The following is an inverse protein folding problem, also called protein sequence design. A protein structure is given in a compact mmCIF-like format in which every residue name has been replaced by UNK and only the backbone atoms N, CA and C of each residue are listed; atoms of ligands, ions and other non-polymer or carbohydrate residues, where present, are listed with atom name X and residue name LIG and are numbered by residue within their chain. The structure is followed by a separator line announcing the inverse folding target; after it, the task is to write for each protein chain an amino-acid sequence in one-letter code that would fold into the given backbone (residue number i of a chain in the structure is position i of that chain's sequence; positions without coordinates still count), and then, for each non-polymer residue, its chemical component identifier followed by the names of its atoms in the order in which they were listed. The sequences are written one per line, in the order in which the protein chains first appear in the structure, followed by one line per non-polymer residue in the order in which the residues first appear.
data_IF_625829162480
#
_entry.id   IF_625829162480
#
_cell.length_a   1.000
_cell.length_b   1.000
_cell.length_c   1.000
_cell.angle_alpha   90.00
_cell.angle_beta   90.00
_cell.angle_gamma   90.00
#
_symmetry.space_group_name_H-M   'P 1'
#
loop_
_entity.id
_entity.type
_entity.pdbx_description
1 polymer ?
#
# COMPACT_ATOMS: atom_id res chain seq x y z
N UNK A 1 -8.85 -3.52 0.65
CA UNK A 1 -8.17 -3.44 1.79
C UNK A 1 -8.10 -2.24 1.94
N UNK A 2 -7.28 -0.87 2.70
CA UNK A 2 -7.86 0.13 3.17
C UNK A 2 -6.01 0.50 3.64
N UNK A 3 -5.55 1.96 2.99
CA UNK A 3 -4.20 2.46 3.60
C UNK A 3 -4.73 3.78 4.23
N UNK A 4 -4.20 4.10 5.75
CA UNK A 4 -4.54 5.20 6.26
C UNK A 4 -2.58 5.44 6.47
N UNK A 5 -2.78 6.96 5.95
CA UNK A 5 -1.17 7.77 6.28
C UNK A 5 -1.58 8.24 8.08
N UNK A 6 -1.08 8.02 8.80
CA UNK A 6 -0.89 8.49 10.22
C UNK A 6 0.17 9.35 10.38
N UNK A 7 1.64 9.58 10.08
CA UNK A 7 2.38 10.30 10.48
C UNK A 7 3.32 10.89 8.87
N UNK A 8 3.80 11.74 9.17
CA UNK A 8 5.02 12.21 8.15
C UNK A 8 6.06 12.97 8.87
N UNK A 9 7.69 12.47 9.04
CA UNK A 9 8.63 12.96 9.13
C UNK A 9 9.49 13.39 8.12
N UNK A 10 9.84 14.62 8.24
CA UNK A 10 11.57 15.02 7.55
C UNK A 10 12.86 14.46 8.33
N UNK A 11 13.22 14.07 7.50
CA UNK A 11 14.53 13.87 7.77
C UNK A 11 15.41 14.80 8.03
N UNK A 12 16.66 15.13 8.80
CA UNK A 12 17.96 16.34 8.90
C UNK A 12 18.18 15.85 7.06
N UNK A 13 19.15 17.10 6.54
CA UNK A 13 19.44 17.58 5.38
C UNK A 13 20.68 16.30 5.63
N UNK A 14 21.10 15.72 4.75
CA UNK A 14 21.76 14.69 4.26
C UNK A 14 21.74 13.39 4.38
N UNK A 15 20.11 12.78 4.58
CA UNK A 15 19.47 11.85 4.47
C UNK A 15 19.13 11.72 3.05
N UNK A 16 19.51 10.69 2.57
CA UNK A 16 19.00 10.29 1.12
C UNK A 16 17.33 10.29 0.75
N UNK A 17 17.06 10.05 2.50
CA UNK A 17 15.74 10.01 2.39
C UNK A 17 14.65 11.25 3.28
N UNK A 18 15.09 12.40 2.77
CA UNK A 18 14.10 13.69 3.34
C UNK A 18 12.78 13.43 3.85
N UNK A 19 11.91 12.70 3.51
CA UNK A 19 10.38 12.45 3.96
C UNK A 19 10.02 11.16 4.11
N UNK A 20 9.40 10.76 5.38
CA UNK A 20 9.30 9.26 5.53
C UNK A 20 7.68 9.34 5.94
N UNK A 21 6.72 8.60 5.43
CA UNK A 21 5.27 8.40 5.96
C UNK A 21 5.46 6.97 6.20
N UNK A 22 4.70 7.25 7.60
CA UNK A 22 4.04 6.13 8.68
C UNK A 22 2.38 5.95 8.16
N UNK A 23 2.12 5.00 8.04
CA UNK A 23 0.78 4.56 7.64
C UNK A 23 0.41 3.26 8.05
N UNK A 24 -1.03 2.72 8.37
CA UNK A 24 -1.67 1.53 8.66
C UNK A 24 -2.32 0.69 7.47
N UNK A 25 -2.29 -0.39 7.59
CA UNK A 25 -2.97 -1.45 6.64
C UNK A 25 -3.66 -2.19 7.14
N UNK A 26 -4.91 -2.13 6.74
CA UNK A 26 -6.12 -2.99 6.95
C UNK A 26 -6.20 -3.79 5.77
N UNK A 27 -6.55 -5.22 5.91
CA UNK A 27 -6.41 -5.91 4.77
C UNK A 27 -8.00 -6.45 4.72
N UNK A 28 -8.72 -6.33 5.40
CA UNK A 28 -10.25 -6.48 5.52
C UNK A 28 -10.83 -7.65 6.15
N UNK A 29 -9.82 -7.92 7.08
CA UNK A 29 -9.95 -9.25 7.85
C UNK A 29 -10.05 -8.96 9.11
N UNK A 30 -10.25 -9.65 9.84
CA UNK A 30 -10.66 -9.12 11.49
C UNK A 30 -8.74 -9.50 12.07
N UNK A 31 -7.90 -9.46 11.40
CA UNK A 31 -6.57 -9.25 11.48
C UNK A 31 -6.24 -7.83 12.15
N UNK A 32 -5.52 -7.54 13.27
CA UNK A 32 -5.24 -6.35 13.71
C UNK A 32 -4.27 -5.61 12.28
N UNK A 33 -4.45 -4.19 12.27
CA UNK A 33 -3.65 -3.42 10.91
C UNK A 33 -2.46 -3.22 11.60
N UNK A 34 -1.82 -3.48 9.97
CA UNK A 34 -0.33 -3.25 10.05
C UNK A 34 0.00 -2.31 10.40
N UNK A 35 1.57 -1.47 10.93
CA UNK A 35 2.12 -0.47 10.91
C UNK A 35 3.04 -0.71 10.23
N UNK A 36 3.04 0.23 8.93
CA UNK A 36 4.34 0.40 8.38
C UNK A 36 5.06 1.82 7.92
N UNK A 37 6.33 2.07 7.27
CA UNK A 37 6.51 3.19 6.50
C UNK A 37 7.06 3.14 5.53
N UNK A 38 7.22 3.79 4.86
CA UNK A 38 7.93 4.50 3.60
C UNK A 38 8.58 5.72 3.64
N UNK A 39 9.68 5.96 2.52
CA UNK A 39 10.20 6.62 2.09
C UNK A 39 9.98 7.59 0.75
N UNK A 40 9.79 9.12 0.70
CA UNK A 40 9.38 9.53 -0.65
C UNK A 40 9.98 8.99 -1.93
N UNK A 41 11.52 8.51 -1.66
CA UNK A 41 12.28 7.83 -3.04
C UNK A 41 11.80 6.49 -3.30
N UNK A 42 11.59 6.27 -2.15
CA UNK A 42 10.85 4.19 -2.20
C UNK A 42 9.81 4.37 -3.09
N UNK A 43 8.19 5.21 -2.69
CA UNK A 43 7.27 5.31 -2.98
C UNK A 43 7.22 5.78 -4.72
N UNK A 44 8.58 6.56 -5.02
CA UNK A 44 8.22 7.25 -6.29
C UNK A 44 8.98 6.03 -7.06
N UNK A 45 9.82 4.93 -6.75
CA UNK A 45 10.09 3.87 -7.31
C UNK A 45 8.77 2.91 -7.16
N UNK A 46 8.22 2.64 -6.25
CA UNK A 46 7.18 1.77 -6.61
C UNK A 46 6.16 2.16 -7.68
N UNK A 47 5.61 3.52 -7.84
CA UNK A 47 4.49 3.93 -8.52
C UNK A 47 5.34 3.81 -9.73
N UNK A 48 6.53 4.19 -10.35
CA UNK A 48 6.89 4.30 -11.69
C UNK A 48 6.91 2.53 -12.31
N UNK A 49 6.85 1.49 -11.10
CA UNK A 49 7.21 0.00 -12.05
C UNK A 49 5.34 -0.31 -11.54
N UNK A 50 4.49 -0.14 -11.00
CA UNK A 50 3.26 -0.45 -10.68
C UNK A 50 2.17 0.46 -11.32
N UNK A 51 1.30 -0.23 -12.18
CA UNK A 51 0.40 0.54 -13.55
C UNK A 51 -1.10 -0.06 -12.22
N UNK A 52 -1.25 -0.97 -12.27
CA UNK A 52 -2.68 -1.27 -11.39
C UNK A 52 -2.46 -1.10 -9.96
N UNK A 53 -3.17 -0.40 -9.18
CA UNK A 53 -3.13 0.52 -8.15
C UNK A 53 -4.47 -0.05 -6.88
N UNK A 54 -3.55 -1.16 -5.95
CA UNK A 54 -4.55 -0.98 -4.84
C UNK A 54 -4.49 0.25 -4.19
N UNK A 55 -5.26 -0.15 -3.10
CA UNK A 55 -4.82 1.26 -1.89
C UNK A 55 -3.60 1.93 -1.71
N UNK A 56 -2.48 0.70 -1.46
CA UNK A 56 -1.03 0.90 -1.18
C UNK A 56 -1.25 2.37 -2.32
N UNK A 57 -0.83 1.55 -3.36
CA UNK A 57 -0.26 2.41 -4.48
C UNK A 57 -1.20 3.20 -4.97
N UNK A 58 -2.62 3.65 -4.52
CA UNK A 58 -2.89 4.82 -4.55
C UNK A 58 -2.57 5.87 -3.37
N UNK A 59 -2.40 5.64 -2.28
CA UNK A 59 -1.78 6.13 -1.31
C UNK A 59 -0.10 6.61 -1.91
N UNK A 60 0.88 5.61 -2.48
CA UNK A 60 1.82 5.98 -2.70
C UNK A 60 2.03 7.37 -3.92
N UNK A 61 0.54 6.96 -4.94
CA UNK A 61 0.84 7.86 -5.92
C UNK A 61 0.12 9.06 -5.10
N UNK A 62 -0.41 9.37 -4.12
CA UNK A 62 -1.18 10.59 -3.56
C UNK A 62 0.72 11.05 -3.07
N UNK A 63 1.20 10.53 -1.90
CA UNK A 63 2.29 10.78 -1.57
C UNK A 63 3.39 11.72 -2.73
N UNK A 64 3.72 10.74 -3.75
CA UNK A 64 4.36 11.08 -4.86
C UNK A 64 3.87 12.52 -5.73
N UNK A 65 2.66 12.98 -5.73
CA UNK A 65 1.71 13.94 -6.43
C UNK A 65 2.08 15.19 -5.60
N UNK A 66 2.09 14.73 -4.27
CA UNK A 66 1.68 16.29 -3.30
C UNK A 66 3.49 16.88 -3.64
N UNK A 67 3.35 18.43 -3.45
CA UNK A 67 4.73 19.12 -3.35
C UNK A 67 5.03 19.01 -1.49
N UNK A 68 6.41 19.52 -1.18
CA UNK A 68 6.73 19.24 0.20
C UNK A 68 5.73 20.26 1.34
N UNK A 69 5.35 21.15 0.68
CA UNK A 69 3.90 21.64 1.45
C UNK A 69 2.99 21.21 1.98
N UNK A 70 2.29 20.63 0.99
CA UNK A 70 0.94 19.35 1.15
C UNK A 70 1.32 17.90 1.65
N UNK A 71 2.31 17.52 2.36
CA UNK A 71 2.61 16.60 2.87
C UNK A 71 1.70 15.94 4.22
N UNK A 72 2.11 17.22 5.29
CA UNK A 72 0.99 17.19 6.12
C UNK A 72 0.00 17.41 6.09
N UNK A 73 -0.43 17.53 4.49
CA UNK A 73 -2.36 17.57 4.42
C UNK A 73 -2.63 15.92 3.87
N UNK A 74 -1.14 15.14 3.86
CA UNK A 74 -1.90 13.78 3.49
C UNK A 74 -1.91 12.74 4.87
N UNK A 75 -1.81 13.58 6.11
CA UNK A 75 -1.78 12.86 7.62
C UNK A 75 -3.31 12.83 7.59
N UNK A 76 -3.91 11.38 8.22
CA UNK A 76 -5.49 11.01 7.85
C UNK A 76 -6.09 10.72 6.97
N UNK A 77 -5.01 10.94 5.60
CA UNK A 77 -5.81 10.32 4.55
C UNK A 77 -6.12 9.07 4.43
N UNK A 78 -7.08 8.68 4.42
CA UNK A 78 -7.20 6.81 3.54
C UNK A 78 -7.77 6.64 2.37
N UNK A 79 -6.86 5.93 1.90
CA UNK A 79 -7.69 4.83 0.67
C UNK A 79 -7.89 3.71 1.05
N UNK A 80 -8.97 3.58 -0.08
CA UNK A 80 -9.37 1.82 -0.02
C UNK A 80 -9.28 1.68 -1.42
N UNK A 81 -9.41 0.10 -1.57
CA UNK A 81 -9.82 -0.56 -2.96
C UNK A 81 -11.31 -0.40 -3.19
N UNK A 82 -11.11 -0.08 -4.32
CA UNK A 82 -12.39 -0.80 -5.29
C UNK A 82 -12.84 -2.37 -5.41
N UNK A 83 -12.96 -2.88 -3.67
CA UNK A 83 -12.72 -4.35 -3.89
C UNK A 83 -13.91 -4.34 -4.88
N UNK A 84 -13.87 -4.84 -6.31
CA UNK A 84 -14.90 -5.15 -7.08
C UNK A 84 -15.45 -6.95 -6.31
N UNK A 85 -15.98 -6.97 -5.53
CA UNK A 85 -16.27 -8.47 -4.78
C UNK A 85 -16.35 -9.74 -5.93
N UNK A 86 -16.87 -9.11 -7.16
CA UNK A 86 -16.28 -10.59 -8.43
C UNK A 86 -15.41 -10.05 -9.49
N UNK A 87 -14.23 -9.28 -9.10
CA UNK A 87 -12.90 -9.26 -9.81
C UNK A 87 -12.78 -11.21 -10.18
N UNK A 88 -11.88 -11.34 -10.79
CA UNK A 88 -11.24 -13.14 -11.37
C UNK A 88 -10.37 -12.93 -10.13
N UNK A 89 -10.68 -13.65 -8.87
CA UNK A 89 -9.70 -14.01 -7.85
C UNK A 89 -8.84 -15.02 -8.40
N UNK A 90 -7.70 -14.58 -8.50
CA UNK A 90 -6.65 -15.34 -9.05
C UNK A 90 -6.00 -16.56 -7.91
N UNK A 91 -6.78 -16.86 -7.10
CA UNK A 91 -7.00 -17.35 -5.62
C UNK A 91 -6.93 -18.84 -6.39
N UNK A 92 -6.01 -19.21 -7.00
CA UNK A 92 -5.54 -20.53 -7.36
C UNK A 92 -6.81 -21.86 -6.53
N UNK A 93 -7.27 -22.10 -7.12
CA UNK A 93 -8.50 -22.96 -7.15
C UNK A 93 -7.76 -23.89 -5.84
N UNK A 94 -7.84 -24.39 -4.82
CA UNK A 94 -7.75 -25.34 -4.30
C UNK A 94 -8.24 -26.63 -3.76
N UNK A 95 -9.02 -26.51 -4.95
CA UNK A 95 -9.67 -27.74 -5.54
C UNK A 95 -8.84 -29.06 -6.39
N UNK A 96 -7.54 -28.62 -6.36
CA UNK A 96 -6.39 -29.91 -6.38
C UNK A 96 -6.68 -31.34 -5.55
N UNK A 97 -7.93 -31.66 -6.34
CA UNK A 97 -8.34 -32.82 -5.60
C UNK A 97 -7.03 -34.07 -5.65
N UNK A 98 -6.60 -34.37 -4.91
CA UNK A 98 -5.88 -35.38 -4.43
C UNK A 98 -6.34 -36.81 -4.54
N UNK A 99 -6.55 -37.08 -5.92
CA UNK A 99 -7.13 -38.28 -6.96
C UNK A 99 -5.50 -38.82 -6.83
N UNK A 100 -5.23 -39.44 -5.88
CA UNK A 100 -3.45 -40.33 -5.34
C UNK A 100 -4.41 -41.45 -6.08
N UNK A 101 -3.66 -41.47 -7.63
CA UNK A 101 -3.80 -42.45 -8.73
C UNK A 101 -2.44 -43.10 -8.99
N UNK A 102 -2.63 -44.45 -8.95
CA UNK A 102 -1.54 -45.78 -8.92
C UNK A 102 -1.14 -46.08 -7.81
N UNK A 103 -0.81 -47.46 -7.39
CA UNK A 103 -1.01 -48.56 -8.13
C UNK A 103 -0.83 -49.80 -7.08
#
# INVERSE_FOLDING_TARGET
MKATIWGHTQLPEGHEEVHRFAFELHDGSKAPPVRESVSLRTARVVVAHLQDGNALIQMFRAIVSSDAAGYDHLVGQSFEDDFVENGPSDRVDDSSGWQNANR
#
